data_IF_832475792333
#
_entry.id   IF_832475792333
#
_cell.length_a   1.000
_cell.length_b   1.000
_cell.length_c   1.000
_cell.angle_alpha   90.00
_cell.angle_beta   90.00
_cell.angle_gamma   90.00
#
_symmetry.space_group_name_H-M   'P 1'
#
loop_
_entity.id
_entity.type
_entity.pdbx_description
1 polymer ?
#
# COMPACT_ATOMS: atom_id res chain seq x y z
N UNK A 1 -13.79 5.98 5.64
CA UNK A 1 -14.23 4.20 5.26
C UNK A 1 -13.54 3.78 6.71
N UNK A 2 -13.62 2.14 6.90
CA UNK A 2 -13.34 1.60 7.97
C UNK A 2 -12.55 0.49 7.29
N UNK A 3 -11.41 0.65 6.95
CA UNK A 3 -10.29 -0.30 5.99
C UNK A 3 -10.87 -1.07 5.50
N UNK A 4 -10.03 -1.29 4.01
CA UNK A 4 -10.22 -2.50 3.00
C UNK A 4 -8.68 -3.00 3.04
N UNK A 5 -8.86 -4.42 2.82
CA UNK A 5 -7.45 -5.13 2.67
C UNK A 5 -8.29 -5.96 1.81
N UNK A 6 -6.99 -6.87 0.62
CA UNK A 6 -7.28 -7.63 -0.19
C UNK A 6 -6.24 -8.17 -0.09
N UNK A 7 -5.61 -9.56 -0.54
CA UNK A 7 -4.80 -10.32 -0.67
C UNK A 7 -4.66 -11.08 -2.41
N UNK A 8 -3.45 -10.36 -3.13
CA UNK A 8 -3.39 -11.66 -4.01
C UNK A 8 -2.04 -11.58 -4.50
N UNK A 9 -1.94 -12.92 -5.62
CA UNK A 9 -0.11 -12.83 -6.23
C UNK A 9 -0.50 -11.86 -7.01
N UNK A 10 0.80 -11.35 -6.83
CA UNK A 10 1.97 -10.65 -8.04
C UNK A 10 2.96 -10.94 -8.83
N UNK A 11 2.97 -10.96 -9.97
CA UNK A 11 3.63 -11.12 -11.38
C UNK A 11 4.88 -10.32 -11.67
N UNK A 12 4.58 -10.33 -13.06
CA UNK A 12 5.71 -9.21 -13.31
C UNK A 12 4.83 -8.70 -14.93
N UNK A 13 5.47 -7.23 -15.53
CA UNK A 13 4.93 -6.99 -16.66
C UNK A 13 3.36 -6.23 -16.04
N UNK A 14 2.26 -6.39 -16.74
CA UNK A 14 1.08 -6.33 -16.07
C UNK A 14 -0.09 -7.15 -15.11
N UNK A 15 0.88 -8.33 -14.50
CA UNK A 15 0.40 -8.90 -13.53
C UNK A 15 0.58 -8.54 -12.39
N UNK A 16 -0.07 -7.34 -11.90
CA UNK A 16 0.31 -6.37 -10.88
C UNK A 16 -0.76 -6.54 -9.91
N UNK A 17 -0.34 -6.14 -8.81
CA UNK A 17 -2.22 -5.67 -7.42
C UNK A 17 -1.87 -4.65 -8.04
N UNK A 18 -3.41 -4.31 -8.26
CA UNK A 18 -4.22 -3.35 -8.02
C UNK A 18 -5.15 -3.00 -7.11
N UNK A 19 -5.24 -1.89 -6.15
CA UNK A 19 -6.75 -1.63 -5.29
C UNK A 19 -7.16 -0.07 -5.59
N UNK A 20 -8.40 0.09 -5.69
CA UNK A 20 -9.40 1.30 -5.96
C UNK A 20 -9.40 1.58 -4.72
N UNK A 21 -9.48 3.01 -4.39
CA UNK A 21 -10.27 3.54 -3.45
C UNK A 21 -10.89 5.17 -3.91
N UNK A 22 -12.34 5.13 -3.62
CA UNK A 22 -12.62 6.72 -3.07
C UNK A 22 -12.73 7.73 -2.30
N UNK A 23 -11.78 8.63 -2.44
CA UNK A 23 -12.27 9.34 -1.19
C UNK A 23 -13.00 10.56 -1.05
N UNK A 24 -14.49 10.06 -0.42
CA UNK A 24 -15.07 11.06 -0.31
C UNK A 24 -15.39 12.44 0.93
N UNK A 25 -16.12 13.38 0.71
CA UNK A 25 -16.36 14.50 1.33
C UNK A 25 -15.89 15.31 0.88
N UNK A 26 -15.70 16.73 1.58
CA UNK A 26 -15.64 17.82 1.01
C UNK A 26 -14.07 18.68 2.08
N UNK A 27 -13.57 17.66 2.43
CA UNK A 27 -12.27 18.62 2.84
C UNK A 27 -11.02 16.86 2.53
N UNK A 28 -10.00 16.87 2.77
CA UNK A 28 -8.72 16.46 2.53
C UNK A 28 -8.82 14.62 3.77
N UNK A 29 -8.95 13.45 3.35
CA UNK A 29 -8.77 12.59 4.45
C UNK A 29 -7.39 12.38 4.32
N UNK A 30 -6.69 12.03 5.68
CA UNK A 30 -5.47 11.14 6.41
C UNK A 30 -5.70 9.74 6.33
N UNK A 31 -4.91 9.16 5.38
CA UNK A 31 -5.53 7.63 4.39
C UNK A 31 -3.60 7.20 4.99
N UNK A 32 -3.43 6.02 5.46
CA UNK A 32 -2.23 5.13 5.38
C UNK A 32 -2.68 3.91 4.39
N UNK A 33 -1.96 3.87 3.27
CA UNK A 33 -1.83 2.45 2.33
C UNK A 33 -0.71 1.34 2.80
N UNK A 34 -1.16 0.66 2.60
CA UNK A 34 0.26 -0.61 3.02
C UNK A 34 -0.24 -1.74 1.99
N UNK A 35 1.44 -2.20 1.33
CA UNK A 35 1.85 -3.42 1.11
C UNK A 35 2.11 -4.75 1.29
N UNK A 36 2.17 -5.34 1.83
CA UNK A 36 2.53 -5.92 3.19
C UNK A 36 2.75 -7.49 2.43
N UNK A 37 4.13 -7.81 1.95
CA UNK A 37 4.65 -9.03 1.95
C UNK A 37 5.69 -9.91 2.84
N UNK A 38 6.70 -9.45 3.00
CA UNK A 38 7.62 -10.17 4.22
C UNK A 38 6.66 -10.54 5.59
N UNK A 39 6.23 -10.41 5.69
CA UNK A 39 5.29 -10.31 6.85
C UNK A 39 4.48 -11.12 7.37
N UNK A 40 4.00 -11.40 5.82
CA UNK A 40 2.60 -12.53 5.66
C UNK A 40 3.46 -13.54 5.88
N UNK A 41 4.64 -14.09 5.78
CA UNK A 41 5.53 -15.11 6.17
C UNK A 41 5.16 -15.60 7.80
N UNK A 42 5.15 -14.71 8.61
CA UNK A 42 4.49 -14.73 10.04
C UNK A 42 3.18 -15.15 10.16
N UNK A 43 2.33 -14.89 9.29
CA UNK A 43 1.13 -15.05 9.37
C UNK A 43 0.76 -16.74 8.16
N UNK A 44 1.49 -17.29 8.20
CA UNK A 44 1.62 -19.07 7.62
C UNK A 44 1.59 -18.48 5.98
N UNK A 45 1.20 -17.49 5.30
CA UNK A 45 1.06 -17.23 3.94
C UNK A 45 2.50 -17.81 3.42
N UNK A 46 2.06 -18.92 2.13
CA UNK A 46 2.90 -19.16 1.07
C UNK A 46 3.61 -18.19 0.16
N UNK A 47 5.08 -18.17 -0.02
CA UNK A 47 5.60 -17.34 -1.13
C UNK A 47 4.90 -16.35 -0.86
N UNK A 48 5.22 -15.40 0.29
CA UNK A 48 4.96 -13.99 0.15
C UNK A 48 6.02 -13.20 -0.66
N UNK A 49 5.63 -12.09 -1.37
CA UNK A 49 6.33 -11.59 -1.93
C UNK A 49 7.39 -10.42 -1.23
N UNK A 50 8.77 -11.18 -1.49
CA UNK A 50 9.83 -10.43 -0.22
C UNK A 50 10.36 -9.11 -0.51
N UNK A 51 10.01 -8.17 -1.65
CA UNK A 51 9.81 -6.55 -1.42
C UNK A 51 9.15 -6.10 -2.21
N UNK A 52 8.19 -5.67 -1.76
CA UNK A 52 6.53 -5.12 -2.36
C UNK A 52 7.43 -3.54 -2.31
N UNK A 53 7.39 -2.90 -3.61
CA UNK A 53 7.27 -1.69 -4.02
C UNK A 53 5.46 -1.11 -4.39
N UNK A 54 4.81 -0.50 -3.45
CA UNK A 54 3.84 0.56 -3.34
C UNK A 54 3.93 1.49 -3.85
N UNK A 55 2.86 2.31 -5.11
CA UNK A 55 2.79 3.24 -5.43
C UNK A 55 0.93 3.78 -5.60
N UNK A 56 0.89 4.95 -5.04
CA UNK A 56 -0.26 5.73 -5.21
C UNK A 56 -0.82 6.62 -6.69
N UNK A 57 -1.47 5.80 -6.89
CA UNK A 57 -1.66 7.24 -8.21
C UNK A 57 -3.18 7.95 -9.16
N UNK A 58 -3.37 9.17 -9.17
CA UNK A 58 -4.37 9.95 -9.03
C UNK A 58 -5.39 8.86 -10.43
N UNK A 59 -6.54 9.68 -10.42
CA UNK A 59 -7.33 9.48 -11.65
C UNK A 59 -7.22 9.71 -12.93
N UNK A 60 -5.93 10.57 -13.18
CA UNK A 60 -5.05 10.86 -14.31
C UNK A 60 -3.99 9.98 -14.66
N UNK A 61 -3.49 8.47 -13.79
CA UNK A 61 -2.73 8.00 -13.84
C UNK A 61 -1.24 9.05 -13.08
N UNK A 62 -0.80 10.08 -12.91
CA UNK A 62 -0.20 10.45 -11.82
C UNK A 62 0.40 9.70 -11.12
N UNK A 63 1.85 10.06 -10.44
CA UNK A 63 2.44 9.49 -9.01
C UNK A 63 2.24 10.44 -8.22
N UNK A 64 1.18 10.04 -7.17
CA UNK A 64 0.93 10.78 -5.50
C UNK A 64 2.30 11.00 -4.89
N UNK A 65 2.38 9.41 -4.84
CA UNK A 65 3.51 8.97 -3.94
C UNK A 65 3.83 7.56 -4.10
N UNK A 66 5.30 7.28 -3.82
CA UNK A 66 5.50 5.76 -4.21
C UNK A 66 6.73 5.64 -2.55
N UNK A 67 6.99 4.05 -2.10
CA UNK A 67 7.06 3.51 -1.65
C UNK A 67 7.37 2.46 -1.26
N UNK A 68 8.89 1.95 -1.21
CA UNK A 68 9.19 0.03 -1.44
C UNK A 68 9.76 -0.14 -0.20
N UNK A 69 10.10 0.35 1.09
CA UNK A 69 10.60 0.34 2.53
C UNK A 69 9.97 1.49 3.38
N UNK A 70 8.65 1.09 4.17
CA UNK A 70 7.96 1.76 4.85
C UNK A 70 8.95 3.23 5.85
N UNK A 71 10.02 2.52 5.73
CA UNK A 71 10.73 3.55 6.79
C UNK A 71 11.74 4.50 5.82
N UNK A 72 11.43 4.64 4.38
CA UNK A 72 12.14 5.72 3.99
C UNK A 72 11.19 6.60 3.43
N UNK A 73 9.79 6.58 3.84
CA UNK A 73 8.95 7.81 3.25
C UNK A 73 7.96 7.83 4.47
N UNK A 74 8.35 9.14 5.19
CA UNK A 74 6.75 9.70 6.16
C UNK A 74 6.77 8.81 7.07
N UNK A 75 7.97 7.96 7.84
CA UNK A 75 7.80 6.60 8.61
C UNK A 75 6.89 7.08 10.03
N UNK A 76 7.14 8.43 10.43
CA UNK A 76 6.62 8.62 11.71
C UNK A 76 5.51 9.83 11.66
N UNK A 77 4.86 9.48 10.08
CA UNK A 77 3.03 10.07 9.86
C UNK A 77 2.82 8.69 10.38
N UNK A 78 2.96 7.47 10.77
CA UNK A 78 2.51 6.64 10.59
C UNK A 78 2.08 5.88 11.48
N UNK A 79 0.93 5.77 12.09
CA UNK A 79 0.54 5.42 14.00
C UNK A 79 1.32 4.18 14.10
N UNK A 80 2.37 3.77 15.17
CA UNK A 80 2.46 2.12 15.74
C UNK A 80 1.95 1.23 15.52
N UNK A 81 0.37 1.29 15.59
CA UNK A 81 -0.55 -0.10 15.25
C UNK A 81 -0.80 -0.22 13.86
N UNK A 82 -0.28 0.45 12.93
CA UNK A 82 -0.27 0.62 11.63
C UNK A 82 1.63 0.59 10.64
N UNK A 83 1.81 0.23 11.38
CA UNK A 83 3.55 0.27 11.16
C UNK A 83 3.80 -0.95 10.85
N UNK A 84 4.49 -1.45 10.05
CA UNK A 84 4.52 -2.69 8.95
C UNK A 84 5.64 -2.88 10.28
N UNK A 85 6.08 -4.82 9.87
CA UNK A 85 7.23 -5.44 10.90
C UNK A 85 8.39 -5.50 10.45
N UNK A 86 8.63 -5.85 8.63
CA UNK A 86 9.43 -5.82 8.35
C UNK A 86 9.79 -4.70 7.44
N UNK A 87 11.24 -4.56 7.75
CA UNK A 87 11.32 -3.20 6.47
C UNK A 87 10.90 -2.65 4.99
N UNK A 88 10.96 -4.15 4.61
CA UNK A 88 10.82 -4.54 2.79
C UNK A 88 9.42 -3.98 2.82
N UNK A 89 8.59 -3.89 3.94
CA UNK A 89 7.34 -3.55 3.77
C UNK A 89 7.00 -2.01 3.23
N UNK A 90 6.34 -1.85 1.85
CA UNK A 90 5.69 -0.29 1.78
C UNK A 90 5.19 0.00 2.95
N UNK A 91 5.03 1.44 3.21
CA UNK A 91 3.51 2.19 3.14
C UNK A 91 3.59 3.43 3.21
N UNK A 92 2.58 4.30 2.84
CA UNK A 92 2.20 5.54 2.97
C UNK A 92 1.06 6.12 3.82
N UNK A 93 1.69 7.06 4.28
CA UNK A 93 0.65 7.79 5.03
C UNK A 93 0.67 9.84 4.23
N UNK A 94 -0.73 9.63 4.20
CA UNK A 94 -1.09 11.06 3.30
C UNK A 94 -2.28 11.60 3.36
N UNK A 95 -2.56 12.98 3.32
CA UNK A 95 -3.14 13.56 3.34
C UNK A 95 -3.88 13.81 1.96
N UNK A 96 -5.39 12.93 1.13
CA UNK A 96 -5.81 12.73 -0.14
C UNK A 96 -7.34 13.76 -0.42
N UNK A 97 -7.03 14.29 -1.69
CA UNK A 97 -8.27 15.59 -1.72
C UNK A 97 -9.72 14.43 -2.05
N UNK A 98 -10.75 14.81 -2.05
CA UNK A 98 -12.04 13.68 -2.41
C UNK A 98 -11.87 13.99 -3.80
N UNK A 99 -11.21 12.59 -4.15
CA UNK A 99 -11.36 12.15 -5.70
C UNK A 99 -11.06 10.16 -5.63
N UNK A 100 -10.64 9.73 -6.75
CA UNK A 100 -10.54 8.34 -6.52
C UNK A 100 -9.19 8.30 -6.86
N UNK A 101 -8.45 7.21 -6.10
CA UNK A 101 -6.83 6.84 -6.17
C UNK A 101 -6.31 5.36 -6.38
N UNK A 102 -6.21 5.03 -6.63
CA UNK A 102 -5.09 3.15 -7.32
C UNK A 102 -4.01 3.38 -6.70
N UNK A 103 -3.90 2.16 -5.59
CA UNK A 103 -2.67 1.69 -5.44
C UNK A 103 -2.34 0.40 -5.90
N UNK A 104 -1.06 0.16 -6.50
CA UNK A 104 -0.62 -0.21 -6.98
C UNK A 104 1.20 -0.97 -6.50
N UNK A 105 0.94 -2.16 -6.32
CA UNK A 105 1.67 -3.55 -5.65
C UNK A 105 2.24 -4.06 -6.59
N UNK A 106 4.23 -3.56 -6.73
CA UNK A 106 5.02 -4.35 -7.84
C UNK A 106 6.21 -4.95 -7.13
N UNK A 107 6.33 -6.10 -7.35
CA UNK A 107 7.58 -6.64 -6.62
C UNK A 107 9.17 -5.90 -7.10
N UNK A 108 10.06 -5.61 -6.04
CA UNK A 108 11.39 -4.89 -6.61
C UNK A 108 12.21 -6.05 -7.57
N UNK A 109 12.21 -5.32 -8.77
CA UNK A 109 13.87 -5.54 -9.81
C UNK A 109 12.29 -7.62 -10.02
N UNK A 110 11.25 -7.12 -10.07
CA UNK A 110 10.29 -8.26 -10.90
C UNK A 110 10.53 -9.21 -10.26
N UNK A 111 10.71 -9.60 -9.10
CA UNK A 111 10.17 -10.51 -8.10
C UNK A 111 8.59 -10.55 -8.31
N UNK A 112 8.06 -11.52 -7.65
CA UNK A 112 7.23 -12.06 -7.68
C UNK A 112 6.46 -12.90 -6.22
N UNK A 113 5.36 -12.73 -5.81
CA UNK A 113 4.67 -13.72 -4.52
C UNK A 113 3.28 -13.12 -4.40
N UNK A 114 3.28 -13.56 -3.30
CA UNK A 114 1.53 -13.36 -2.45
C UNK A 114 2.15 -11.71 -1.94
N UNK A 115 0.95 -11.11 -2.15
CA UNK A 115 1.43 -9.54 -1.46
C UNK A 115 -0.08 -8.93 -0.66
N UNK A 116 -0.23 -8.33 -0.31
CA UNK A 116 -1.49 -7.92 1.06
C UNK A 116 -1.47 -6.50 0.42
N UNK A 117 -2.31 -5.37 -0.09
CA UNK A 117 -2.94 -4.22 -0.28
C UNK A 117 -3.86 -3.70 0.98
N UNK A 118 -3.58 -2.53 1.75
CA UNK A 118 -4.33 -2.40 2.93
C UNK A 118 -4.77 -0.99 2.64
N UNK A 119 -5.97 -0.15 2.52
CA UNK A 119 -6.10 1.11 3.36
C UNK A 119 -6.75 1.45 4.53
N UNK A 120 -6.28 2.41 4.89
CA UNK A 120 -6.73 2.76 6.61
C UNK A 120 -6.82 3.97 6.42
N UNK A 121 -8.41 4.56 6.68
CA UNK A 121 -8.75 5.51 6.77
C UNK A 121 -8.50 6.04 8.84
N UNK A 122 -7.74 7.18 8.50
CA UNK A 122 -7.43 7.80 9.79
C UNK A 122 -7.99 9.12 10.44
N UNK A 123 -9.69 8.27 10.66
CA UNK A 123 -10.22 9.45 10.71
C UNK A 123 -9.67 9.86 12.50
N UNK A 124 -9.78 11.44 12.61
CA UNK A 124 -9.88 12.41 14.04
C UNK A 124 -10.97 11.67 14.71
#
# INVERSE_FOLDING_TARGET
MVNLSSRAPVGVGDDILIAGMIVRGDAGEKIVVRAIGPDLSASGVPNPLQDPILELRDPNGNLVAQNDNWRDFQSDAIPTTLQPGDDRDGAIAITLAPTAYTAIVRGKNGMTGTALVEFYDLKN
#
